data_IF_161956419660
#
_entry.id   IF_161956419660
#
_cell.length_a   1.000
_cell.length_b   1.000
_cell.length_c   1.000
_cell.angle_alpha   90.00
_cell.angle_beta   90.00
_cell.angle_gamma   90.00
#
_symmetry.space_group_name_H-M   'P 1'
#
loop_
_entity.id
_entity.type
_entity.pdbx_description
1 polymer ?
#
# COMPACT_ATOMS: atom_id res chain seq x y z
N UNK A 1 14.68 -7.88 11.13
CA UNK A 1 13.61 -7.11 11.72
C UNK A 1 13.71 -5.91 10.80
N UNK A 2 12.40 -5.73 10.01
CA UNK A 2 12.23 -4.31 9.59
C UNK A 2 11.75 -3.57 10.51
N UNK A 3 12.90 -2.44 10.26
CA UNK A 3 12.29 -1.07 11.44
C UNK A 3 10.96 -1.14 11.96
N UNK A 4 10.81 -0.35 12.53
CA UNK A 4 9.52 0.71 12.49
C UNK A 4 9.47 1.88 11.73
N UNK A 5 10.86 2.26 11.41
CA UNK A 5 11.47 3.48 10.67
C UNK A 5 10.71 3.04 9.28
N UNK A 6 10.99 1.68 8.56
CA UNK A 6 10.51 1.31 7.59
C UNK A 6 9.34 1.41 7.42
N UNK A 7 8.73 1.24 8.65
CA UNK A 7 7.13 0.79 8.02
C UNK A 7 6.43 2.59 8.20
N UNK A 8 7.14 3.31 9.04
CA UNK A 8 6.57 4.66 8.96
C UNK A 8 6.62 5.15 7.61
N UNK A 9 8.52 5.34 6.72
CA UNK A 9 8.03 5.33 5.43
C UNK A 9 7.84 5.03 4.34
N UNK A 10 7.73 3.07 4.08
CA UNK A 10 6.29 3.28 3.36
C UNK A 10 4.96 3.67 3.61
N UNK A 11 4.39 3.71 4.91
CA UNK A 11 2.82 4.50 5.06
C UNK A 11 3.32 6.08 4.10
N UNK A 12 4.58 6.76 4.67
CA UNK A 12 4.18 8.24 4.02
C UNK A 12 4.22 8.01 2.55
N UNK A 13 4.90 7.15 1.69
CA UNK A 13 4.84 6.77 0.47
C UNK A 13 3.51 6.41 0.18
N UNK A 14 2.67 5.70 0.28
CA UNK A 14 1.79 5.73 0.46
C UNK A 14 0.33 6.36 0.14
N UNK A 15 0.43 7.47 1.85
CA UNK A 15 0.35 8.35 1.79
C UNK A 15 0.10 9.59 0.71
N UNK A 16 1.21 10.21 0.05
CA UNK A 16 1.58 10.87 -1.71
C UNK A 16 0.83 10.43 -2.03
N UNK A 17 0.83 9.15 -2.14
CA UNK A 17 0.23 8.60 -3.97
C UNK A 17 -1.66 8.50 -3.70
N UNK A 18 -2.17 9.11 -1.84
CA UNK A 18 -3.33 9.07 -1.35
C UNK A 18 -4.45 8.13 -1.27
N UNK A 19 -3.21 7.02 -0.67
CA UNK A 19 -4.10 5.95 0.19
C UNK A 19 -4.42 5.94 1.05
N UNK A 20 -5.51 6.10 1.64
CA UNK A 20 -6.11 6.23 3.29
C UNK A 20 -5.67 4.79 4.03
N UNK A 21 -5.46 5.28 5.14
CA UNK A 21 -5.23 4.23 6.34
C UNK A 21 -6.28 4.11 7.54
N UNK A 22 -6.68 2.96 7.56
CA UNK A 22 -7.81 2.72 8.95
C UNK A 22 -7.34 3.02 10.12
N UNK A 23 -5.98 2.24 10.52
CA UNK A 23 -5.43 2.35 11.22
C UNK A 23 -3.66 2.61 11.48
N UNK A 24 -3.08 2.67 12.89
CA UNK A 24 -1.98 3.01 11.75
C UNK A 24 -0.88 2.41 11.03
N UNK A 25 -1.34 1.24 10.62
CA UNK A 25 -0.03 0.55 9.34
C UNK A 25 -1.82 -0.04 8.51
N UNK A 26 -2.77 -0.32 8.93
CA UNK A 26 -3.73 -1.16 7.91
C UNK A 26 -4.29 -0.19 7.08
N UNK A 27 -4.35 -0.75 5.78
CA UNK A 27 -5.28 -0.29 4.03
C UNK A 27 -6.10 -1.63 4.05
N UNK A 28 -7.09 -0.74 3.31
CA UNK A 28 -8.18 -1.48 2.38
C UNK A 28 -7.93 -1.87 1.43
N UNK A 29 -7.47 -2.73 1.09
CA UNK A 29 -7.03 -3.77 -0.19
C UNK A 29 -7.91 -4.08 -1.51
N UNK A 30 -9.24 -3.40 -0.93
CA UNK A 30 -10.72 -3.58 -1.99
C UNK A 30 -10.34 -1.91 -2.61
N UNK A 31 -10.00 -1.39 -2.27
CA UNK A 31 -10.15 -0.03 -3.00
C UNK A 31 -8.36 0.07 -3.85
N UNK A 32 -8.16 -0.66 -3.53
CA UNK A 32 -6.05 0.00 -3.72
C UNK A 32 -4.99 -1.70 -4.23
N UNK A 33 -6.05 -2.63 -4.26
CA UNK A 33 -5.64 -3.25 -5.06
C UNK A 33 -5.59 -3.54 -6.29
N UNK A 34 -4.38 -3.41 -7.53
CA UNK A 34 -4.80 -3.44 -8.44
C UNK A 34 -5.23 -4.73 -8.81
N UNK A 35 -6.12 -4.42 -9.72
CA UNK A 35 -7.17 -5.38 -10.26
C UNK A 35 -6.28 -5.67 -11.65
N UNK A 36 -5.09 -6.66 -11.45
CA UNK A 36 -4.21 -7.49 -12.71
C UNK A 36 -5.31 -8.40 -13.17
N UNK A 37 -6.61 -7.64 -14.42
CA UNK A 37 -7.05 -8.09 -15.05
C UNK A 37 -6.41 -8.68 -16.10
N UNK A 38 -5.72 -10.33 -15.80
CA UNK A 38 -4.68 -11.36 -16.78
C UNK A 38 -3.62 -10.00 -17.30
N UNK A 39 -2.64 -10.35 -16.58
CA UNK A 39 -1.27 -10.11 -17.34
C UNK A 39 -1.25 -11.23 -19.01
N UNK A 40 -1.74 -10.52 -19.92
CA UNK A 40 -1.48 -11.24 -21.55
C UNK A 40 -0.37 -11.58 -21.48
N UNK A 41 0.98 -12.67 -21.20
CA UNK A 41 1.90 -12.98 -21.24
C UNK A 41 2.70 -12.07 -22.78
N UNK A 42 3.23 -10.98 -22.33
CA UNK A 42 3.97 -10.32 -23.26
C UNK A 42 5.30 -11.14 -23.72
#
# INVERSE_FOLDING_TARGET
>A
MKSIDDKQFHKKLLELEGIQFSDTFKVDLKLYLWNVESIDDI
#
